data_IF_102995902190
#
_entry.id   IF_102995902190
#
_cell.length_a   1.000
_cell.length_b   1.000
_cell.length_c   1.000
_cell.angle_alpha   90.00
_cell.angle_beta   90.00
_cell.angle_gamma   90.00
#
_symmetry.space_group_name_H-M   'P 1'
#
loop_
_entity.id
_entity.type
_entity.pdbx_description
1 polymer ?
#
# COMPACT_ATOMS: atom_id res chain seq x y z
N UNK A 1 6.45 -23.67 7.53
CA UNK A 1 6.05 -22.56 6.85
C UNK A 1 6.58 -21.18 6.79
N UNK A 2 6.37 -20.07 6.17
CA UNK A 2 7.22 -19.14 6.04
C UNK A 2 6.33 -18.06 6.28
N UNK A 3 6.72 -17.51 7.06
CA UNK A 3 6.24 -15.47 6.80
C UNK A 3 6.67 -13.98 6.17
N UNK A 4 5.94 -13.59 5.74
CA UNK A 4 5.76 -12.44 5.30
C UNK A 4 6.39 -11.18 6.24
N UNK A 5 7.94 -10.71 5.41
CA UNK A 5 8.89 -9.72 6.16
C UNK A 5 8.62 -8.41 5.97
N UNK A 6 7.11 -7.77 6.15
CA UNK A 6 6.38 -6.51 5.73
C UNK A 6 6.20 -6.38 7.04
N UNK A 7 6.37 -4.82 7.65
CA UNK A 7 5.64 -3.86 8.86
C UNK A 7 4.28 -3.70 8.58
N UNK A 8 3.26 -4.36 8.55
CA UNK A 8 1.98 -4.59 7.93
C UNK A 8 0.98 -3.45 8.91
N UNK A 9 0.86 -2.45 9.08
CA UNK A 9 0.48 -1.30 9.91
C UNK A 9 -0.52 -0.73 9.21
N UNK A 10 -1.91 -0.78 8.74
CA UNK A 10 -2.74 0.19 7.81
C UNK A 10 -3.01 1.03 8.37
N UNK A 11 -3.83 0.98 9.89
CA UNK A 11 -4.83 1.50 10.16
C UNK A 11 -5.14 1.36 11.71
N UNK A 12 -4.06 1.51 12.14
CA UNK A 12 -4.13 2.59 13.41
C UNK A 12 -3.39 3.95 13.53
N UNK A 13 -4.37 4.06 15.02
CA UNK A 13 -4.25 5.64 14.77
C UNK A 13 -3.05 6.34 15.64
N UNK A 14 -2.17 6.87 14.98
CA UNK A 14 -0.43 7.28 15.03
C UNK A 14 0.42 5.82 14.82
N UNK A 15 1.41 6.69 14.45
CA UNK A 15 2.68 5.36 14.44
C UNK A 15 3.80 6.09 15.59
N UNK A 16 4.25 5.54 16.00
CA UNK A 16 5.34 5.46 17.42
C UNK A 16 6.79 5.60 16.52
N UNK A 17 7.99 7.31 16.83
CA UNK A 17 8.69 7.10 16.26
C UNK A 17 9.52 6.50 16.00
N UNK A 18 9.30 5.08 17.15
CA UNK A 18 10.23 3.95 17.26
C UNK A 18 10.38 3.05 16.22
N UNK A 19 9.18 3.23 15.11
CA UNK A 19 8.95 1.91 13.97
C UNK A 19 10.13 1.71 13.54
N UNK A 20 10.84 2.41 13.03
CA UNK A 20 12.25 1.81 12.07
C UNK A 20 12.89 0.87 13.21
N UNK A 21 13.13 1.50 14.20
CA UNK A 21 13.97 0.41 14.98
C UNK A 21 13.38 -0.74 15.69
N UNK A 22 12.12 -0.75 16.31
CA UNK A 22 11.20 -2.13 16.09
C UNK A 22 11.38 -2.47 15.23
N UNK A 23 10.78 -2.65 13.66
CA UNK A 23 10.83 -3.65 12.89
C UNK A 23 12.09 -4.34 12.43
N UNK A 24 13.26 -3.53 12.37
CA UNK A 24 14.58 -3.47 12.02
C UNK A 24 14.80 -4.95 13.09
N UNK A 25 14.56 -4.41 14.19
CA UNK A 25 15.03 -5.45 15.66
C UNK A 25 14.26 -6.99 15.45
N UNK A 26 13.17 -7.18 14.45
CA UNK A 26 12.42 -8.38 14.01
C UNK A 26 13.36 -8.65 12.62
N UNK A 27 14.05 -8.13 12.11
CA UNK A 27 14.71 -8.09 10.46
C UNK A 27 13.77 -8.25 9.44
N UNK A 28 12.89 -7.29 10.27
CA UNK A 28 12.12 -6.36 8.81
C UNK A 28 12.67 -5.26 8.43
N UNK A 29 12.66 -4.76 7.50
CA UNK A 29 13.37 -3.54 6.80
C UNK A 29 12.48 -2.37 6.05
N UNK A 30 11.21 -2.93 6.05
CA UNK A 30 10.11 -2.00 5.57
C UNK A 30 8.86 -2.15 6.05
N UNK A 31 8.26 -1.44 5.70
CA UNK A 31 6.96 -1.24 6.37
C UNK A 31 5.86 -0.49 5.41
N UNK A 32 4.87 -0.85 5.66
CA UNK A 32 3.35 -0.09 4.90
C UNK A 32 2.00 0.62 5.61
N UNK A 33 1.93 1.56 5.71
CA UNK A 33 0.67 2.15 6.54
C UNK A 33 -0.24 3.51 5.88
N UNK A 34 -0.84 3.85 6.66
CA UNK A 34 -1.70 4.63 5.71
C UNK A 34 -1.89 5.93 6.76
N UNK A 35 -2.02 6.05 8.29
CA UNK A 35 -2.41 6.96 8.85
C UNK A 35 -1.10 8.01 9.65
N UNK A 36 -1.56 9.12 9.74
CA UNK A 36 -0.48 10.18 10.44
C UNK A 36 0.45 11.01 9.45
N UNK A 37 0.26 10.39 8.05
CA UNK A 37 0.66 11.86 7.31
C UNK A 37 -0.42 11.99 6.03
N UNK A 38 -0.15 13.65 6.30
CA UNK A 38 -1.04 14.20 5.19
C UNK A 38 -1.32 13.69 3.71
N UNK A 39 -1.90 13.14 2.88
CA UNK A 39 -1.80 12.88 1.45
C UNK A 39 -0.67 13.63 0.91
N UNK A 40 -1.37 15.21 0.78
CA UNK A 40 -0.98 15.78 0.12
C UNK A 40 0.49 16.89 0.95
N UNK A 41 0.74 16.19 1.89
CA UNK A 41 1.82 16.70 2.28
C UNK A 41 3.43 15.85 2.14
N UNK A 42 2.98 14.44 2.04
CA UNK A 42 3.72 13.47 1.81
C UNK A 42 4.92 13.81 0.94
N UNK A 43 6.41 13.26 1.03
CA UNK A 43 7.02 13.50 0.02
C UNK A 43 6.99 12.14 -1.36
N UNK A 44 5.83 11.67 -1.67
CA UNK A 44 5.46 10.14 -2.42
C UNK A 44 4.93 9.49 -1.54
N UNK A 45 4.67 8.37 -2.80
CA UNK A 45 4.07 6.92 -1.80
C UNK A 45 5.32 6.47 -1.27
N UNK A 46 6.10 6.35 -1.61
CA UNK A 46 7.71 5.31 -0.97
C UNK A 46 8.57 6.38 -0.78
N UNK A 47 9.22 6.50 0.24
CA UNK A 47 10.19 7.39 0.85
C UNK A 47 11.07 6.30 1.89
N UNK A 48 12.22 6.64 2.98
CA UNK A 48 12.68 6.25 3.89
C UNK A 48 12.30 7.11 5.08
N UNK A 49 12.26 6.00 6.24
CA UNK A 49 11.67 6.33 6.65
C UNK A 49 12.71 6.67 8.22
N UNK A 50 13.82 7.08 8.74
CA UNK A 50 14.47 7.30 9.48
C UNK A 50 14.06 7.14 11.01
N UNK A 51 14.42 6.61 12.25
CA UNK A 51 14.04 6.47 13.63
C UNK A 51 14.85 7.35 14.52
N UNK A 52 14.58 7.76 15.88
CA UNK A 52 15.51 8.70 16.74
C UNK A 52 16.50 8.51 17.10
N UNK A 53 16.84 6.83 16.53
CA UNK A 53 18.09 6.53 16.73
C UNK A 53 18.64 6.56 15.50
N UNK A 54 18.55 7.05 14.60
CA UNK A 54 19.49 6.58 13.45
C UNK A 54 18.97 5.62 12.26
N UNK A 55 18.08 4.95 12.90
CA UNK A 55 17.67 3.24 11.93
C UNK A 55 16.66 3.83 11.19
N UNK A 56 17.28 3.21 9.64
CA UNK A 56 16.28 3.75 8.47
C UNK A 56 15.40 2.14 7.94
N UNK A 57 14.17 2.37 7.92
CA UNK A 57 13.43 1.72 6.56
C UNK A 57 13.33 2.02 5.44
N UNK A 58 12.65 1.27 4.71
CA UNK A 58 11.82 1.52 3.63
C UNK A 58 10.44 1.59 3.97
N UNK A 59 9.26 2.53 3.71
CA UNK A 59 8.31 3.24 3.79
C UNK A 59 7.52 3.46 2.71
N UNK A 60 6.31 2.36 2.37
CA UNK A 60 4.79 2.77 1.71
C UNK A 60 3.74 3.36 1.91
N UNK A 61 3.46 5.19 2.36
CA UNK A 61 2.46 5.38 2.69
C UNK A 61 1.27 5.08 1.93
N UNK A 62 0.08 4.49 1.95
CA UNK A 62 -0.65 4.08 1.28
C UNK A 62 -1.61 5.37 0.63
N UNK A 63 -2.70 5.29 -0.52
CA UNK A 63 -3.65 6.39 -1.16
C UNK A 63 -4.21 6.69 -0.05
N UNK A 64 -4.75 7.46 -0.63
CA UNK A 64 -5.91 8.86 0.00
C UNK A 64 -6.96 7.82 0.59
N UNK A 65 -7.64 7.05 0.04
CA UNK A 65 -8.68 5.62 -0.27
C UNK A 65 -8.36 4.68 1.05
N UNK A 66 -7.07 4.71 1.61
CA UNK A 66 -5.89 3.73 2.15
C UNK A 66 -5.93 2.29 1.64
N UNK A 67 -6.36 1.07 2.33
CA UNK A 67 -6.11 0.05 1.67
C UNK A 67 -7.20 -0.42 0.69
N UNK A 68 -8.07 0.55 0.08
CA UNK A 68 -8.71 -0.25 -0.94
C UNK A 68 -8.88 0.08 -2.08
N UNK A 69 -8.18 0.92 -2.68
CA UNK A 69 -7.97 1.49 -4.26
C UNK A 69 -8.41 0.93 -5.11
N UNK A 70 -8.21 -0.58 -5.04
CA UNK A 70 -8.84 -1.57 -6.08
C UNK A 70 -9.68 -2.30 -5.34
N UNK A 71 -10.51 -2.16 -4.29
CA UNK A 71 -11.91 -3.11 -4.09
C UNK A 71 -13.07 -3.37 -4.89
N UNK A 72 -13.43 -4.55 -4.46
CA UNK A 72 -14.59 -4.85 -5.59
C UNK A 72 -14.72 -4.41 -6.91
N UNK A 73 -13.76 -5.00 -7.51
CA UNK A 73 -13.33 -4.96 -8.94
C UNK A 73 -14.73 -6.16 -9.66
N UNK A 74 -15.37 -5.63 -10.65
CA UNK A 74 -16.09 -6.45 -11.57
C UNK A 74 -15.50 -7.44 -12.30
N UNK A 75 -16.19 -8.45 -12.38
CA UNK A 75 -15.64 -9.86 -13.86
C UNK A 75 -15.36 -8.95 -14.62
N UNK A 76 -16.28 -8.23 -15.71
CA UNK A 76 -16.03 -7.64 -16.52
C UNK A 76 -15.22 -7.00 -16.14
N UNK A 77 -13.82 -7.47 -17.26
CA UNK A 77 -12.34 -6.63 -17.62
C UNK A 77 -12.17 -5.00 -17.85
N UNK A 78 -13.09 -4.31 -18.74
CA UNK A 78 -13.53 -3.53 -19.38
C UNK A 78 -13.67 -2.31 -18.14
N UNK A 79 -14.73 -2.78 -17.21
CA UNK A 79 -15.02 -2.02 -16.33
C UNK A 79 -14.06 -2.51 -15.27
N UNK A 80 -13.63 -2.91 -14.67
CA UNK A 80 -12.46 -3.48 -13.72
C UNK A 80 -11.60 -1.96 -14.23
N UNK A 81 -10.86 -1.96 -15.54
CA UNK A 81 -9.77 -1.51 -15.68
C UNK A 81 -10.46 -0.02 -15.82
N UNK A 82 -12.05 0.17 -15.92
CA UNK A 82 -12.30 1.59 -15.49
C UNK A 82 -11.91 2.28 -14.21
N UNK A 83 -12.45 1.28 -13.34
CA UNK A 83 -12.63 1.43 -11.82
C UNK A 83 -10.84 1.89 -10.93
N UNK A 84 -10.01 1.30 -11.45
CA UNK A 84 -8.69 1.10 -11.03
C UNK A 84 -7.78 1.89 -11.82
N UNK A 85 -8.44 2.83 -12.68
CA UNK A 85 -7.49 3.73 -14.03
C UNK A 85 -7.61 4.80 -13.12
N UNK A 86 -8.91 5.38 -12.65
CA UNK A 86 -8.48 6.48 -11.45
C UNK A 86 -7.19 6.27 -10.03
N UNK A 87 -7.50 5.05 -9.87
CA UNK A 87 -6.29 4.63 -8.50
C UNK A 87 -5.00 4.46 -9.19
N UNK A 88 -4.54 4.27 -10.28
CA UNK A 88 -3.62 4.03 -10.93
C UNK A 88 -2.96 6.10 -11.01
N UNK A 89 -3.67 6.82 -11.73
CA UNK A 89 -3.98 8.00 -11.89
C UNK A 89 -3.14 9.07 -10.76
N UNK A 90 -4.16 8.71 -9.60
CA UNK A 90 -3.41 8.92 -8.35
C UNK A 90 -2.22 8.33 -7.83
N UNK A 91 -2.03 7.31 -7.60
CA UNK A 91 -0.84 6.54 -7.75
C UNK A 91 0.16 7.42 -8.42
N UNK A 92 0.05 7.63 -9.60
CA UNK A 92 1.42 7.45 -10.57
C UNK A 92 1.62 9.35 -9.85
N UNK A 93 1.18 10.52 -10.01
CA UNK A 93 0.80 11.44 -8.95
C UNK A 93 1.82 12.02 -8.01
N UNK A 94 2.42 10.40 -6.88
CA UNK A 94 3.11 10.42 -6.24
C UNK A 94 4.24 9.12 -6.05
N UNK A 95 4.23 8.35 -7.03
CA UNK A 95 4.87 7.63 -7.26
C UNK A 95 6.65 7.83 -7.48
N UNK A 96 7.82 7.44 -6.57
CA UNK A 96 8.96 7.31 -6.86
C UNK A 96 9.97 6.23 -7.30
N UNK A 97 9.33 4.71 -7.25
CA UNK A 97 9.43 3.54 -7.39
C UNK A 97 9.47 2.85 -8.98
N UNK A 98 8.94 3.49 -9.68
CA UNK A 98 7.80 2.75 -11.18
C UNK A 98 6.70 1.81 -10.63
N UNK A 99 6.71 1.36 -9.54
CA UNK A 99 5.55 0.37 -9.07
C UNK A 99 4.56 1.29 -8.29
N UNK A 100 3.25 0.84 -8.61
CA UNK A 100 1.96 1.14 -8.10
C UNK A 100 1.30 -0.21 -7.60
N UNK A 101 1.04 0.06 -6.14
CA UNK A 101 0.39 -0.31 -5.25
C UNK A 101 -0.96 -0.46 -5.49
N UNK A 102 -1.78 -1.12 -5.92
CA UNK A 102 -3.26 -1.75 -6.02
C UNK A 102 -3.95 -2.76 -4.87
N UNK A 103 -4.44 -2.52 -4.24
CA UNK A 103 -5.44 -3.20 -2.60
C UNK A 103 -6.29 -3.39 -2.80
N UNK A 104 -7.00 -4.94 -3.67
CA UNK A 104 -7.44 -5.32 -3.84
C UNK A 104 -8.56 -6.18 -2.21
N UNK A 105 -8.87 -5.06 -1.66
CA UNK A 105 -9.85 -5.56 -0.32
C UNK A 105 -9.93 -4.51 0.37
N UNK A 106 -10.99 -4.90 1.62
CA UNK A 106 -11.22 -3.51 2.38
C UNK A 106 -11.68 -4.39 3.91
N UNK A 107 -12.31 -3.67 4.71
CA UNK A 107 -12.54 -4.36 5.96
C UNK A 107 -13.86 -5.40 5.63
N UNK A 108 -13.60 -6.23 5.89
CA UNK A 108 -14.42 -7.91 5.93
C UNK A 108 -14.73 -7.58 4.71
N UNK A 109 -14.90 -7.35 3.54
CA UNK A 109 -14.57 -7.80 1.82
C UNK A 109 -13.98 -9.46 1.52
N UNK A 110 -14.82 -10.17 1.37
CA UNK A 110 -14.49 -11.71 0.68
C UNK A 110 -13.60 -11.46 -0.66
N UNK A 111 -12.99 -12.69 -0.18
CA UNK A 111 -11.55 -12.51 -1.23
C UNK A 111 -12.39 -12.67 -2.75
N UNK A 112 -12.24 -11.86 -3.76
CA UNK A 112 -12.77 -12.12 -4.90
C UNK A 112 -12.37 -12.89 -5.57
N UNK A 113 -12.87 -14.09 -6.38
CA UNK A 113 -12.56 -15.14 -6.83
C UNK A 113 -11.51 -15.21 -8.24
N UNK A 114 -12.20 -14.06 -9.07
CA UNK A 114 -12.03 -13.87 -10.35
C UNK A 114 -10.97 -13.29 -10.46
N UNK A 115 -10.24 -12.77 -9.09
CA UNK A 115 -8.70 -11.56 -9.80
C UNK A 115 -8.17 -12.38 -10.26
N UNK A 116 -7.50 -13.68 -9.90
CA UNK A 116 -6.25 -14.26 -10.35
C UNK A 116 -6.29 -14.42 -11.86
N UNK A 117 -8.14 -14.36 -12.62
CA UNK A 117 -7.89 -14.69 -13.65
C UNK A 117 -8.08 -13.37 -14.46
N UNK A 118 -8.29 -12.48 -14.17
CA UNK A 118 -8.89 -11.09 -14.51
C UNK A 118 -7.65 -10.21 -14.68
N UNK A 119 -6.39 -9.63 -13.43
CA UNK A 119 -5.71 -9.25 -13.67
C UNK A 119 -4.84 -9.51 -14.49
N UNK A 120 -4.66 -11.00 -15.13
CA UNK A 120 -4.17 -11.49 -16.84
C UNK A 120 -4.36 -10.91 -17.88
N UNK A 121 -5.93 -10.48 -18.14
CA UNK A 121 -6.84 -9.32 -18.88
C UNK A 121 -6.36 -8.53 -18.97
N UNK A 122 -6.37 -7.95 -17.98
CA UNK A 122 -6.37 -6.40 -17.45
C UNK A 122 -4.47 -6.18 -18.20
N UNK A 123 -4.44 -5.28 -19.16
CA UNK A 123 -3.24 -4.78 -19.84
C UNK A 123 -3.22 -3.51 -19.32
N UNK A 124 -2.23 -2.75 -18.67
CA UNK A 124 -2.22 -1.49 -17.77
C UNK A 124 -1.18 -0.76 -18.58
#
# INVERSE_FOLDING_TARGET
GRVMKIGYIPDPFGHISQMPQILKGFGIDNIIFWRGIEYDQSQGNEFVWQGPDGTELFAVHLPKVGYCNAMSLPEDVGQAYKLIKGAIEDLLSRETSKSLLLLNGVDHLEAQPHIPHSVKDISV
#
